data_IF_631885204707
#
_entry.id   IF_631885204707
#
_cell.length_a   1.000
_cell.length_b   1.000
_cell.length_c   1.000
_cell.angle_alpha   90.00
_cell.angle_beta   90.00
_cell.angle_gamma   90.00
#
_symmetry.space_group_name_H-M   'P 1'
#
loop_
_entity.id
_entity.type
_entity.pdbx_description
1 polymer ?
#
# COMPACT_ATOMS: atom_id res chain seq x y z
N UNK A 1 7.15 -9.74 27.79
CA UNK A 1 6.44 -9.64 26.82
C UNK A 1 7.39 -8.64 25.54
N UNK A 2 6.97 -9.14 24.18
CA UNK A 2 8.08 -8.32 23.41
C UNK A 2 6.92 -7.75 22.32
N UNK A 3 5.58 -7.12 22.32
CA UNK A 3 4.72 -6.53 21.52
C UNK A 3 5.51 -6.27 20.87
N UNK A 4 6.71 -4.52 20.95
CA UNK A 4 7.99 -4.24 19.51
C UNK A 4 7.58 -4.60 18.48
N UNK A 5 8.02 -6.28 19.17
CA UNK A 5 8.96 -7.00 17.38
C UNK A 5 7.34 -7.57 17.05
N UNK A 6 6.31 -7.70 17.44
CA UNK A 6 5.65 -8.22 16.75
C UNK A 6 5.13 -7.41 15.61
N UNK A 7 4.67 -6.22 16.71
CA UNK A 7 4.37 -5.08 15.46
C UNK A 7 4.97 -4.43 14.42
N UNK A 8 6.68 -4.65 14.52
CA UNK A 8 6.98 -4.63 13.31
C UNK A 8 6.41 -5.57 12.22
N UNK A 9 6.49 -6.47 12.69
CA UNK A 9 6.07 -7.95 11.57
C UNK A 9 4.76 -7.50 11.12
N UNK A 10 3.77 -7.41 12.17
CA UNK A 10 2.31 -6.79 11.71
C UNK A 10 2.28 -6.02 10.75
N UNK A 11 3.12 -4.75 10.88
CA UNK A 11 2.95 -3.54 9.83
C UNK A 11 3.79 -3.63 8.65
N UNK A 12 4.64 -4.59 8.82
CA UNK A 12 4.97 -5.26 7.12
C UNK A 12 3.79 -6.10 6.63
N UNK A 13 3.35 -7.12 7.25
CA UNK A 13 2.37 -7.80 6.98
C UNK A 13 0.70 -6.80 6.27
N UNK A 14 0.82 -5.86 6.42
CA UNK A 14 -0.45 -4.94 6.61
C UNK A 14 -0.20 -4.18 5.11
N UNK A 15 1.46 -3.56 5.29
CA UNK A 15 1.42 -3.22 4.06
C UNK A 15 1.62 -3.94 2.74
N UNK A 16 1.84 -5.15 2.85
CA UNK A 16 1.95 -6.43 1.63
C UNK A 16 0.84 -6.26 1.42
N UNK A 17 -0.66 -6.49 2.38
CA UNK A 17 -1.63 -6.47 2.20
C UNK A 17 -2.41 -5.65 1.73
N UNK A 18 -1.97 -4.30 1.65
CA UNK A 18 -2.59 -2.91 1.22
C UNK A 18 -2.21 -2.90 -0.23
N UNK A 19 -0.56 -3.34 -0.34
CA UNK A 19 -0.35 -2.97 -1.63
C UNK A 19 -0.57 -4.12 -2.83
N UNK A 20 -0.95 -5.66 -2.35
CA UNK A 20 -2.15 -6.59 -3.00
C UNK A 20 -2.84 -6.02 -3.60
N UNK A 21 -3.82 -5.45 -2.32
CA UNK A 21 -5.37 -4.89 -2.61
C UNK A 21 -5.04 -4.07 -3.55
N UNK A 22 -4.43 -2.79 -3.07
CA UNK A 22 -4.20 -2.11 -4.34
C UNK A 22 -3.47 -2.24 -5.74
N UNK A 23 -3.01 -2.75 -5.65
CA UNK A 23 -2.66 -3.32 -6.88
C UNK A 23 -4.43 -4.40 -7.77
N UNK A 24 -4.69 -5.07 -6.82
CA UNK A 24 -5.84 -5.77 -7.75
C UNK A 24 -7.35 -4.64 -8.06
N UNK A 25 -6.68 -3.70 -7.11
CA UNK A 25 -8.14 -2.96 -7.11
C UNK A 25 -8.24 -2.16 -8.43
N UNK A 26 -6.91 -1.47 -8.24
CA UNK A 26 -6.41 -0.32 -9.32
C UNK A 26 -5.90 -0.66 -10.65
N UNK A 27 -4.80 -2.43 -10.84
CA UNK A 27 -4.12 -2.26 -11.62
C UNK A 27 -2.37 -1.81 -11.92
N UNK A 28 -2.16 -1.19 -10.64
CA UNK A 28 -1.22 -0.85 -10.56
C UNK A 28 0.03 -1.83 -10.40
N UNK A 29 1.52 -1.32 -10.82
CA UNK A 29 2.41 -2.82 -10.35
C UNK A 29 2.71 -2.80 -8.68
N UNK A 30 3.65 -3.82 -8.27
CA UNK A 30 3.29 -4.06 -6.34
C UNK A 30 4.01 -3.05 -5.99
N UNK A 31 5.35 -2.98 -6.90
CA UNK A 31 6.56 -1.88 -6.17
C UNK A 31 5.60 -0.62 -5.86
N UNK A 32 4.79 -0.07 -7.09
CA UNK A 32 3.84 1.39 -7.09
C UNK A 32 2.66 1.62 -6.33
N UNK A 33 2.40 0.18 -5.90
CA UNK A 33 1.40 0.27 -5.03
C UNK A 33 2.44 0.59 -3.61
N UNK A 34 3.49 -0.15 -3.13
CA UNK A 34 4.29 -0.14 -1.97
C UNK A 34 4.66 1.60 -2.09
N UNK A 35 5.50 1.82 -2.89
CA UNK A 35 5.52 3.63 -2.86
C UNK A 35 4.82 4.06 -2.59
N UNK A 36 3.23 4.06 -3.33
CA UNK A 36 2.21 4.77 -2.89
C UNK A 36 2.13 4.84 -1.57
N UNK A 37 2.12 3.81 -0.85
CA UNK A 37 1.64 3.61 0.65
C UNK A 37 2.72 4.46 1.52
N UNK A 38 4.51 4.35 0.86
CA UNK A 38 4.84 5.15 1.58
C UNK A 38 4.98 6.47 1.27
N UNK A 39 4.41 6.92 0.40
CA UNK A 39 4.45 8.33 -0.07
C UNK A 39 3.30 9.00 0.82
N UNK A 40 1.85 8.27 0.58
CA UNK A 40 0.71 8.78 1.43
C UNK A 40 0.64 8.65 1.92
N UNK A 41 0.65 7.04 2.79
CA UNK A 41 0.36 6.53 3.95
C UNK A 41 -0.54 5.07 3.64
N UNK A 42 -1.44 5.21 4.86
CA UNK A 42 -2.20 3.39 4.66
C UNK A 42 -4.19 4.20 4.81
N UNK A 43 -3.99 5.14 4.42
CA UNK A 43 -5.44 6.31 3.76
C UNK A 43 -5.61 5.39 2.75
N UNK A 44 -6.73 4.95 2.72
CA UNK A 44 -7.24 4.16 1.33
C UNK A 44 -7.70 4.69 0.27
N UNK A 45 -8.54 6.01 0.69
CA UNK A 45 -8.94 6.35 -0.03
C UNK A 45 -7.96 7.40 -0.97
N UNK A 46 -7.00 7.05 -0.40
CA UNK A 46 -5.99 8.71 -0.71
C UNK A 46 -4.79 7.76 -1.96
N UNK A 47 -4.82 6.52 -1.73
CA UNK A 47 -4.62 5.19 -2.18
C UNK A 47 -4.98 5.46 -3.05
N UNK A 48 -6.10 5.11 -3.65
CA UNK A 48 -7.10 4.96 -4.06
C UNK A 48 -7.20 5.70 -5.56
N UNK A 49 -6.99 6.75 -4.93
CA UNK A 49 -7.16 7.84 -5.92
C UNK A 49 -5.07 7.87 -6.56
N UNK A 50 -5.09 7.88 -6.07
CA UNK A 50 -3.73 8.62 -6.29
C UNK A 50 -2.81 7.39 -7.01
N UNK A 51 -3.42 6.18 -7.09
CA UNK A 51 -3.12 4.76 -7.84
C UNK A 51 -3.94 4.88 -9.27
N UNK A 52 -5.07 5.26 -8.96
CA UNK A 52 -6.31 6.08 -10.38
C UNK A 52 -5.02 6.85 -11.25
N UNK A 53 -4.44 7.70 -10.44
CA UNK A 53 -3.94 8.97 -11.34
C UNK A 53 -2.77 8.12 -11.85
N UNK A 54 -2.04 7.12 -11.30
CA UNK A 54 -0.86 6.92 -12.09
C UNK A 54 -1.35 5.71 -13.07
N UNK A 55 -2.18 4.93 -12.80
CA UNK A 55 -2.60 4.15 -14.01
C UNK A 55 -3.01 4.90 -15.01
N UNK A 56 -3.61 6.19 -14.79
CA UNK A 56 -4.32 6.94 -16.07
C UNK A 56 -2.85 7.94 -17.06
N UNK A 57 -1.53 7.55 -16.06
CA UNK A 57 -0.48 8.13 -16.97
C UNK A 57 0.22 7.42 -17.77
N UNK A 58 -0.27 6.28 -17.40
CA UNK A 58 0.21 5.28 -18.55
C UNK A 58 -0.64 4.65 -19.58
#
# INVERSE_FOLDING_TARGET
MCPAIENGEERKGQLKLLAERLTRETGIGEEEAKQLIELVGTDWNSLLREARFLKRRH
#
